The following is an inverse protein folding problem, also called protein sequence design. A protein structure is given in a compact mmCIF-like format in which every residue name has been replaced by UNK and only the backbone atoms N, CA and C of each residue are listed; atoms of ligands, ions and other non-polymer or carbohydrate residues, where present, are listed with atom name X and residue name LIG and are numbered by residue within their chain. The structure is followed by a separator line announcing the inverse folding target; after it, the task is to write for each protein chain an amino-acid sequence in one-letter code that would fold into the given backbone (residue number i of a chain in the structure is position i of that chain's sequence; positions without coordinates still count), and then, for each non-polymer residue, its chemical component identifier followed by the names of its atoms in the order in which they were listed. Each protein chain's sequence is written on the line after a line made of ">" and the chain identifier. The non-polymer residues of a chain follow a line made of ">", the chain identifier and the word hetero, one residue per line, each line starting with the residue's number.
data_IF_460043007677
#
_entry.id   IF_460043007677
#
_cell.length_a   1.000
_cell.length_b   1.000
_cell.length_c   1.000
_cell.angle_alpha   90.00
_cell.angle_beta   90.00
_cell.angle_gamma   90.00
#
_symmetry.space_group_name_H-M   'P 1'
#
loop_
_entity.id
_entity.type
_entity.pdbx_description
1 polymer ?
#
# COMPACT_ATOMS: atom_id res chain seq x y z
N UNK A 1 -13.08 40.90 -7.50
CA UNK A 1 -13.68 39.59 -6.95
C UNK A 1 -12.79 38.67 -7.14
N UNK A 2 -12.83 37.49 -6.35
CA UNK A 2 -12.08 36.51 -6.34
C UNK A 2 -12.30 35.84 -8.05
N UNK A 3 -11.43 35.43 -9.03
CA UNK A 3 -12.97 34.74 -9.84
C UNK A 3 -12.86 35.42 -11.17
N UNK A 4 -12.59 36.82 -11.06
CA UNK A 4 -12.84 37.78 -12.28
C UNK A 4 -12.04 38.67 -12.30
N UNK A 5 -11.96 38.95 -13.82
CA UNK A 5 -11.10 40.44 -14.28
C UNK A 5 -11.72 41.36 -15.27
N UNK A 6 -11.61 42.59 -14.73
CA UNK A 6 -11.99 43.87 -15.42
C UNK A 6 -11.27 44.35 -16.90
N UNK A 7 -12.38 44.48 -17.73
CA UNK A 7 -11.82 44.57 -18.89
C UNK A 7 -12.15 46.25 -18.97
N UNK A 8 -12.16 46.55 -18.48
CA UNK A 8 -12.44 48.00 -18.25
C UNK A 8 -14.14 48.64 -19.39
N UNK A 9 -15.36 47.12 -19.22
CA UNK A 9 -15.93 47.53 -19.61
C UNK A 9 -17.26 46.76 -18.31
N UNK A 10 -16.72 45.93 -18.23
CA UNK A 10 -17.79 44.91 -17.61
C UNK A 10 -16.66 43.50 -16.83
N UNK A 11 -17.16 42.74 -15.95
CA UNK A 11 -16.48 41.95 -15.12
C UNK A 11 -16.77 40.72 -16.02
N UNK A 12 -15.28 40.42 -16.44
CA UNK A 12 -15.58 39.05 -16.97
C UNK A 12 -15.27 37.96 -16.16
N UNK A 13 -15.10 36.32 -16.26
CA UNK A 13 -15.14 35.22 -16.07
C UNK A 13 -13.22 35.46 -16.17
N UNK A 14 -12.31 34.94 -15.07
CA UNK A 14 -11.10 34.76 -15.03
C UNK A 14 -10.86 33.18 -15.48
N UNK A 15 -10.40 32.84 -16.95
CA UNK A 15 -9.76 31.54 -17.21
C UNK A 15 -8.54 31.18 -16.21
N UNK A 16 -8.88 30.50 -14.86
CA UNK A 16 -7.54 30.05 -14.37
C UNK A 16 -6.47 29.04 -14.91
N UNK A 17 -7.58 28.22 -16.13
CA UNK A 17 -6.66 27.03 -16.49
C UNK A 17 -6.08 27.54 -17.32
N UNK A 18 -5.71 28.80 -18.41
CA UNK A 18 -4.72 29.47 -19.05
C UNK A 18 -3.33 28.74 -17.72
N UNK A 19 -3.18 29.12 -16.90
CA UNK A 19 -2.43 28.83 -15.65
C UNK A 19 -1.84 27.47 -15.51
N UNK A 20 -2.52 26.50 -16.08
CA UNK A 20 -2.49 25.31 -15.52
C UNK A 20 -2.68 25.03 -13.99
N UNK A 21 -3.10 25.21 -13.23
CA UNK A 21 -3.09 24.96 -11.70
C UNK A 21 -3.08 23.51 -11.16
N UNK A 22 -3.88 22.91 -12.26
CA UNK A 22 -3.84 21.90 -11.60
C UNK A 22 -2.63 20.58 -11.70
N UNK A 23 -1.59 21.28 -12.54
CA UNK A 23 -0.08 20.69 -12.89
C UNK A 23 -0.52 19.54 -13.79
N UNK A 24 0.59 18.45 -13.76
CA UNK A 24 0.59 17.58 -14.62
C UNK A 24 0.03 16.53 -14.53
N UNK A 25 -1.17 16.16 -13.02
CA UNK A 25 -1.07 15.46 -12.44
C UNK A 25 -2.98 15.90 -12.35
N UNK A 26 -3.52 16.51 -13.09
CA UNK A 26 -5.09 16.75 -13.45
C UNK A 26 -5.16 17.46 -14.63
N UNK A 27 -7.11 17.41 -14.80
CA UNK A 27 -7.29 18.48 -15.72
C UNK A 27 -7.76 19.60 -15.16
N UNK A 28 -7.92 20.53 -15.69
CA UNK A 28 -8.42 21.67 -15.34
C UNK A 28 -9.92 22.49 -15.90
N UNK A 29 -10.71 22.21 -15.65
CA UNK A 29 -11.76 22.94 -16.01
C UNK A 29 -12.32 24.05 -15.02
N UNK A 30 -12.45 25.21 -16.61
CA UNK A 30 -13.08 26.64 -15.81
C UNK A 30 -14.32 26.69 -15.51
N UNK A 31 -14.97 27.34 -14.62
CA UNK A 31 -16.39 27.71 -14.34
C UNK A 31 -16.48 28.95 -14.01
N UNK A 32 -17.39 29.36 -14.14
CA UNK A 32 -17.82 30.93 -13.75
C UNK A 32 -17.13 31.05 -12.17
N UNK A 33 -16.75 32.11 -12.35
CA UNK A 33 -16.07 32.52 -10.92
C UNK A 33 -14.64 31.93 -10.08
N UNK A 34 -14.79 30.65 -10.92
CA UNK A 34 -13.49 29.37 -10.11
C UNK A 34 -13.17 28.45 -11.26
N UNK A 35 -12.69 27.16 -10.82
CA UNK A 35 -11.96 25.92 -11.56
C UNK A 35 -11.94 25.02 -10.78
N UNK A 36 -11.94 23.45 -11.39
CA UNK A 36 -12.16 22.44 -10.36
C UNK A 36 -10.95 21.71 -11.64
N UNK A 37 -10.03 20.85 -10.56
CA UNK A 37 -9.02 19.97 -10.73
C UNK A 37 -9.47 18.62 -11.04
N UNK A 38 -9.27 17.78 -12.14
CA UNK A 38 -9.94 16.38 -12.27
C UNK A 38 -8.70 15.65 -12.03
N UNK A 39 -8.37 15.14 -11.06
CA UNK A 39 -6.50 14.41 -10.74
C UNK A 39 -7.19 13.13 -11.30
N UNK A 40 -5.83 12.52 -11.19
CA UNK A 40 -5.29 11.63 -11.85
C UNK A 40 -5.40 10.47 -10.90
N UNK A 41 -5.46 8.79 -10.93
CA UNK A 41 -5.45 8.10 -9.96
C UNK A 41 -4.22 7.90 -9.04
N UNK A 42 -4.33 8.17 -7.88
CA UNK A 42 -3.20 8.21 -7.10
C UNK A 42 -3.15 9.60 -6.26
N UNK A 43 -4.00 10.29 -6.99
CA UNK A 43 -3.87 11.74 -6.44
C UNK A 43 -5.57 12.31 -6.28
N UNK A 44 -5.34 13.35 -5.06
CA UNK A 44 -6.54 14.28 -4.66
C UNK A 44 -6.65 15.94 -4.78
N UNK A 45 -7.79 15.87 -4.94
CA UNK A 45 -7.88 17.81 -4.99
C UNK A 45 -7.56 17.75 -3.71
N UNK A 46 -6.36 18.86 -3.43
CA UNK A 46 -6.77 19.88 -2.94
C UNK A 46 -7.23 21.18 -2.88
N UNK A 47 -8.42 21.41 -2.82
CA UNK A 47 -9.03 22.38 -3.57
C UNK A 47 -9.06 22.85 -5.15
N UNK A 48 -7.24 23.44 -5.44
CA UNK A 48 -7.04 23.99 -6.61
C UNK A 48 -6.01 22.92 -7.31
N UNK A 49 -5.45 22.49 -6.80
CA UNK A 49 -4.55 21.70 -6.89
C UNK A 49 -4.61 20.09 -6.91
N UNK A 50 -4.15 19.30 -7.71
CA UNK A 50 -3.64 17.89 -7.44
C UNK A 50 -2.36 17.33 -6.81
N UNK A 51 -2.75 17.34 -5.09
CA UNK A 51 -1.56 16.75 -4.36
C UNK A 51 -1.80 15.17 -4.62
N UNK A 52 -0.84 14.31 -4.22
CA UNK A 52 -0.52 13.03 -4.04
C UNK A 52 -0.85 12.31 -2.65
N UNK A 53 -2.43 11.57 -2.86
CA UNK A 53 -2.78 10.96 -2.26
C UNK A 53 -2.38 10.12 -1.16
N UNK A 54 -1.85 10.43 0.09
CA UNK A 54 -1.55 9.37 1.24
C UNK A 54 -1.92 8.15 1.44
N UNK A 55 -1.60 7.22 0.62
CA UNK A 55 -2.66 5.78 0.88
C UNK A 55 -2.35 5.32 2.32
N UNK A 56 -1.73 6.00 2.96
CA UNK A 56 -1.02 5.22 4.09
C UNK A 56 -1.72 5.79 5.40
N UNK A 57 -2.81 6.75 4.89
CA UNK A 57 -3.36 7.02 6.24
C UNK A 57 -4.96 6.68 5.80
N UNK A 58 -5.65 5.73 6.59
CA UNK A 58 -4.92 4.65 7.00
C UNK A 58 -4.10 4.26 6.50
N UNK A 59 -3.11 2.91 7.22
CA UNK A 59 -2.19 2.42 6.99
C UNK A 59 -3.13 0.71 6.55
N UNK A 60 -2.68 0.99 4.97
CA UNK A 60 -2.90 -0.30 4.58
C UNK A 60 -2.79 -1.75 4.82
N UNK A 61 -1.18 -1.77 5.29
CA UNK A 61 0.16 -2.82 4.90
C UNK A 61 -0.75 -3.51 6.21
N UNK A 62 -1.65 -2.94 7.30
CA UNK A 62 -1.48 -3.55 8.51
C UNK A 62 -0.53 -4.06 9.70
N UNK A 63 -0.61 -4.66 10.69
CA UNK A 63 0.68 -4.49 12.03
C UNK A 63 1.62 -4.91 11.45
N UNK A 64 1.50 -6.32 10.36
CA UNK A 64 3.24 -6.96 9.84
C UNK A 64 3.91 -6.01 8.54
N UNK A 65 3.71 -5.29 8.22
CA UNK A 65 4.20 -4.70 7.34
C UNK A 65 4.38 -3.13 7.58
N UNK A 66 5.37 -2.35 7.28
CA UNK A 66 5.87 -0.97 6.73
C UNK A 66 4.62 -0.42 5.58
N UNK A 67 3.94 1.07 5.76
CA UNK A 67 3.66 1.44 4.45
C UNK A 67 4.86 2.61 4.33
N UNK A 68 4.99 3.05 3.10
CA UNK A 68 5.37 3.93 2.26
C UNK A 68 5.18 4.80 0.99
N UNK A 69 4.58 5.80 1.56
CA UNK A 69 3.46 6.48 0.43
C UNK A 69 4.76 6.97 -0.72
N UNK A 70 3.86 6.95 -2.11
CA UNK A 70 4.80 7.38 -3.19
C UNK A 70 4.04 8.16 -4.02
N UNK A 71 4.31 8.57 -5.08
CA UNK A 71 3.72 9.85 -5.85
C UNK A 71 2.80 9.01 -7.04
N UNK A 72 1.59 8.65 -6.59
CA UNK A 72 0.55 8.37 -7.12
C UNK A 72 0.26 6.70 -6.55
N UNK A 73 1.15 6.34 -5.72
CA UNK A 73 0.50 5.11 -4.95
C UNK A 73 1.48 4.83 -3.81
N UNK A 74 1.52 3.51 -2.92
CA UNK A 74 2.17 2.97 -1.84
C UNK A 74 2.64 1.55 -2.42
N UNK A 75 3.29 1.54 -1.11
CA UNK A 75 4.68 0.58 -0.94
C UNK A 75 4.23 -0.10 0.66
N UNK A 76 3.83 -1.69 0.28
CA UNK A 76 3.82 -2.70 1.58
C UNK A 76 4.96 -3.29 2.08
N UNK A 77 6.28 -3.35 2.97
CA UNK A 77 6.71 -3.65 3.00
C UNK A 77 6.75 -4.73 4.37
N UNK A 78 7.07 -5.83 4.32
CA UNK A 78 6.22 -6.90 5.11
C UNK A 78 7.29 -7.49 6.05
N UNK A 79 7.33 -7.56 7.17
CA UNK A 79 7.93 -8.11 7.52
C UNK A 79 8.56 -9.58 7.93
N UNK A 80 9.56 -10.01 7.90
CA UNK A 80 10.60 -11.42 8.06
C UNK A 80 9.31 -12.32 8.34
N UNK A 81 8.86 -13.02 7.68
CA UNK A 81 7.87 -14.38 7.38
C UNK A 81 6.70 -13.94 7.20
N UNK A 82 6.38 -13.02 6.23
CA UNK A 82 5.24 -12.30 6.02
C UNK A 82 5.59 -11.93 4.40
N UNK A 83 4.04 -11.97 3.45
CA UNK A 83 4.82 -11.77 2.42
C UNK A 83 2.94 -10.95 2.17
N UNK A 84 3.20 -9.75 1.29
CA UNK A 84 2.25 -8.74 0.34
C UNK A 84 1.19 -9.91 -0.66
N UNK A 85 -0.31 -9.71 0.08
CA UNK A 85 -0.98 -10.73 -0.78
C UNK A 85 -1.49 -9.81 -1.55
N UNK A 86 -1.20 -8.50 -1.66
CA UNK A 86 -1.83 -7.38 -2.48
C UNK A 86 -3.00 -6.36 -2.07
N UNK A 87 -3.13 -6.71 -0.80
CA UNK A 87 -3.96 -6.03 0.46
C UNK A 87 -3.45 -5.36 1.91
N UNK A 88 -3.11 -6.48 2.14
CA UNK A 88 -2.08 -6.40 3.61
C UNK A 88 -1.18 -7.18 3.54
N UNK A 89 0.10 -7.31 4.70
CA UNK A 89 0.86 -8.12 4.80
C UNK A 89 0.79 -9.33 5.72
N UNK A 90 0.30 -11.21 4.62
CA UNK A 90 -0.31 -12.09 5.59
C UNK A 90 0.95 -13.02 5.49
N UNK A 91 0.79 -13.88 6.64
CA UNK A 91 2.06 -14.91 7.18
C UNK A 91 1.97 -15.65 6.33
N UNK A 92 3.50 -16.42 6.32
CA UNK A 92 3.49 -16.63 4.94
C UNK A 92 3.78 -18.38 5.59
N UNK A 93 2.81 -18.90 5.09
CA UNK A 93 2.66 -20.68 5.58
C UNK A 93 3.59 -21.72 4.66
N UNK A 94 4.36 -21.59 6.22
CA UNK A 94 6.08 -22.55 5.44
C UNK A 94 5.77 -24.17 5.04
N UNK A 95 4.28 -24.77 5.56
CA UNK A 95 4.15 -25.74 5.38
C UNK A 95 3.39 -26.21 4.52
N UNK A 96 2.98 -25.27 3.49
CA UNK A 96 2.03 -25.43 1.86
C UNK A 96 3.26 -25.07 1.19
N UNK A 97 4.44 -25.27 1.43
CA UNK A 97 5.49 -25.89 0.87
C UNK A 97 6.21 -27.05 0.40
N UNK A 98 7.86 -27.20 0.29
CA UNK A 98 8.68 -28.12 -0.09
C UNK A 98 8.72 -28.20 1.85
N UNK A 99 8.28 -29.44 2.01
CA UNK A 99 8.49 -29.64 3.52
C UNK A 99 9.83 -29.29 4.16
N UNK A 100 9.63 -28.02 5.00
CA UNK A 100 11.32 -27.72 5.62
C UNK A 100 11.34 -28.49 6.48
N UNK A 101 10.66 -29.54 7.22
CA UNK A 101 10.83 -30.36 8.44
C UNK A 101 11.88 -31.57 8.27
N UNK A 102 12.18 -31.56 9.16
CA UNK A 102 13.11 -33.17 9.13
C UNK A 102 12.07 -34.18 8.48
N UNK A 103 12.19 -35.16 7.76
CA UNK A 103 11.89 -36.32 8.26
C UNK A 103 11.25 -37.25 9.19
N UNK A 104 10.32 -37.98 9.66
CA UNK A 104 9.67 -38.05 10.67
C UNK A 104 8.62 -36.84 11.72
N UNK A 105 9.53 -35.79 11.04
CA UNK A 105 8.87 -34.69 12.32
C UNK A 105 7.46 -34.02 11.41
N UNK A 106 6.44 -33.37 11.84
CA UNK A 106 5.22 -32.72 11.81
C UNK A 106 5.88 -31.37 11.69
N UNK A 107 4.79 -30.25 10.49
CA UNK A 107 5.28 -28.62 10.69
C UNK A 107 3.76 -28.28 11.11
N UNK A 108 4.19 -27.26 11.90
CA UNK A 108 2.99 -26.53 12.84
C UNK A 108 3.40 -24.83 11.94
N UNK A 109 2.52 -24.43 11.20
CA UNK A 109 2.78 -22.94 10.92
C UNK A 109 2.45 -21.66 12.50
N UNK A 110 3.38 -20.90 12.55
CA UNK A 110 3.53 -19.59 13.70
C UNK A 110 3.37 -18.45 13.16
N UNK A 111 3.11 -17.11 13.45
CA UNK A 111 3.37 -15.90 13.05
C UNK A 111 4.67 -15.57 12.86
N UNK A 112 4.75 -15.42 11.42
CA UNK A 112 6.35 -14.98 11.35
C UNK A 112 7.56 -16.38 11.12
N UNK A 113 6.96 -17.60 11.45
CA UNK A 113 7.95 -18.64 10.87
C UNK A 113 7.16 -20.05 11.33
N UNK A 114 7.67 -20.92 11.54
CA UNK A 114 6.94 -22.33 11.84
C UNK A 114 8.04 -23.10 12.48
N UNK A 115 7.14 -23.92 13.32
CA UNK A 115 8.05 -25.31 14.41
C UNK A 115 7.66 -26.25 13.38
N UNK A 116 8.60 -27.25 14.17
CA UNK A 116 8.77 -28.97 13.23
C UNK A 116 8.93 -29.72 14.97
N UNK A 117 7.93 -30.39 14.79
CA UNK A 117 7.79 -31.43 15.90
C UNK A 117 8.15 -32.67 15.46
N UNK A 118 8.93 -33.46 16.34
CA UNK A 118 9.23 -34.87 16.07
C UNK A 118 7.61 -35.48 16.42
N UNK A 119 7.66 -36.87 15.49
CA UNK A 119 6.13 -37.65 15.10
C UNK A 119 6.44 -38.31 16.82
N UNK A 120 5.33 -39.14 17.21
CA UNK A 120 5.06 -40.10 18.38
C UNK A 120 6.37 -41.27 18.06
N UNK A 121 7.02 -41.69 19.24
CA UNK A 121 8.39 -42.51 19.00
C UNK A 121 9.29 -42.16 18.52
N UNK A 122 9.63 -40.30 18.42
CA UNK A 122 10.91 -40.03 17.56
C UNK A 122 10.85 -38.51 18.81
N UNK A 123 12.46 -38.45 18.54
CA UNK A 123 13.28 -37.54 19.49
C UNK A 123 14.03 -36.21 18.60
N UNK A 124 13.68 -35.25 18.65
CA UNK A 124 14.72 -34.29 18.09
C UNK A 124 16.28 -34.36 18.57
N UNK A 125 16.81 -34.68 17.55
CA UNK A 125 18.89 -34.53 18.02
C UNK A 125 19.42 -33.73 16.41
N UNK A 126 20.10 -33.81 16.96
CA UNK A 126 21.61 -32.78 16.25
C UNK A 126 21.36 -32.88 14.29
N UNK A 127 20.43 -34.15 13.93
CA UNK A 127 20.23 -35.13 12.35
C UNK A 127 19.05 -34.81 12.27
N UNK A 128 18.33 -34.52 12.91
CA UNK A 128 16.94 -34.95 12.60
C UNK A 128 15.98 -35.46 14.07
N UNK A 129 14.89 -35.89 13.86
CA UNK A 129 14.16 -36.36 14.42
C UNK A 129 14.02 -38.22 14.13
N UNK A 130 15.13 -38.54 15.61
CA UNK A 130 15.00 -40.63 15.27
C UNK A 130 14.67 -40.95 16.42
N UNK A 131 14.08 -42.77 16.45
CA UNK A 131 13.07 -42.95 17.49
C UNK A 131 13.78 -43.24 18.34
N UNK A 132 13.22 -43.30 19.23
CA UNK A 132 13.64 -44.08 20.89
C UNK A 132 14.23 -44.85 20.73
N UNK A 133 15.15 -44.93 20.67
CA UNK A 133 16.21 -46.51 21.63
C UNK A 133 15.96 -47.09 22.45
#
# INVERSE_FOLDING_TARGET
>A
MPGYEFDGTFCKDKDECTGNPCGPQGTCTNKIGSYTCACITGYESSGTTCVDKNECTPDPCGPQGACTNTPGSYTCVCNAGYEFDGTVCKDIDECKGNNRCPTESSCSNTPGSYTCVCKAGFRLIAWGCMPFG
#
